data_IF_884669879336
#
_entry.id   IF_884669879336
#
_cell.length_a   1.000
_cell.length_b   1.000
_cell.length_c   1.000
_cell.angle_alpha   90.00
_cell.angle_beta   90.00
_cell.angle_gamma   90.00
#
_symmetry.space_group_name_H-M   'P 1'
#
loop_
_entity.id
_entity.type
_entity.pdbx_description
1 polymer ?
#
# COMPACT_ATOMS: atom_id res chain seq x y z
N UNK A 1 -68.36 -75.71 25.66
CA UNK A 1 -67.28 -75.08 26.15
C UNK A 1 -66.60 -74.57 25.09
N UNK A 2 -66.70 -73.72 24.36
CA UNK A 2 -65.61 -72.98 23.35
C UNK A 2 -64.60 -72.21 23.74
N UNK A 3 -63.32 -73.11 23.56
CA UNK A 3 -62.25 -71.86 24.05
C UNK A 3 -61.71 -71.20 22.50
N UNK A 4 -62.17 -69.80 23.07
CA UNK A 4 -61.46 -68.85 21.69
C UNK A 4 -60.08 -68.50 21.99
N UNK A 5 -59.15 -68.80 21.13
CA UNK A 5 -57.55 -68.43 20.89
C UNK A 5 -57.67 -67.04 20.17
N UNK A 6 -57.47 -66.19 21.12
CA UNK A 6 -56.94 -64.45 20.54
C UNK A 6 -55.48 -64.64 20.42
N UNK A 7 -54.98 -64.59 19.00
CA UNK A 7 -53.80 -64.34 18.47
C UNK A 7 -53.87 -62.94 18.51
N UNK A 8 -52.63 -62.40 19.16
CA UNK A 8 -52.18 -61.06 19.34
C UNK A 8 -51.36 -60.64 18.04
N UNK A 9 -51.34 -60.02 17.20
CA UNK A 9 -51.25 -59.41 16.25
C UNK A 9 -50.39 -58.47 16.44
N UNK A 10 -48.67 -58.72 16.95
CA UNK A 10 -47.72 -57.18 17.39
C UNK A 10 -47.41 -56.83 15.80
N UNK A 11 -48.80 -55.29 15.40
CA UNK A 11 -48.01 -54.54 14.35
C UNK A 11 -46.54 -54.63 14.79
N UNK A 12 -45.65 -54.38 14.16
CA UNK A 12 -43.84 -53.91 13.57
C UNK A 12 -44.49 -52.86 12.89
N UNK A 13 -44.28 -51.50 13.23
CA UNK A 13 -44.15 -50.20 12.93
C UNK A 13 -42.93 -50.56 12.41
N UNK A 14 -42.61 -50.79 10.41
CA UNK A 14 -41.35 -50.59 10.49
C UNK A 14 -41.11 -49.46 9.72
N UNK A 15 -40.24 -48.47 10.48
CA UNK A 15 -39.85 -46.77 10.48
C UNK A 15 -38.95 -47.70 9.55
N UNK A 16 -38.68 -46.81 7.96
CA UNK A 16 -37.76 -46.56 7.38
C UNK A 16 -36.93 -45.40 7.64
N UNK A 17 -35.74 -46.14 7.91
CA UNK A 17 -34.97 -44.98 7.96
C UNK A 17 -34.43 -44.33 6.79
N UNK A 18 -34.22 -43.14 6.76
CA UNK A 18 -33.58 -42.63 5.50
C UNK A 18 -32.04 -42.56 5.26
N UNK A 19 -31.19 -43.56 4.74
CA UNK A 19 -30.09 -43.45 4.07
C UNK A 19 -29.13 -43.20 3.37
N UNK A 20 -28.34 -42.25 3.21
CA UNK A 20 -27.47 -41.87 1.99
C UNK A 20 -26.39 -42.39 2.25
N UNK A 21 -25.76 -42.67 0.67
CA UNK A 21 -24.61 -43.22 0.55
C UNK A 21 -23.15 -41.82 1.04
N UNK A 22 -22.37 -42.20 1.71
CA UNK A 22 -21.26 -41.08 1.75
C UNK A 22 -20.06 -41.12 0.51
N UNK A 23 -20.28 -40.38 0.10
CA UNK A 23 -19.59 -39.79 -0.90
C UNK A 23 -18.09 -38.95 -0.76
N UNK A 24 -16.86 -39.57 -1.85
CA UNK A 24 -15.48 -39.11 -1.46
C UNK A 24 -16.00 -38.12 -2.68
N UNK A 25 -15.58 -36.89 -1.53
CA UNK A 25 -15.37 -35.87 -2.46
C UNK A 25 -14.22 -34.66 -2.26
N UNK A 26 -13.78 -34.45 -2.73
CA UNK A 26 -12.20 -33.22 -3.41
C UNK A 26 -12.43 -32.16 -2.03
N UNK A 27 -12.00 -31.83 -1.22
CA UNK A 27 -12.10 -30.67 -0.08
C UNK A 27 -11.10 -30.23 -0.33
N UNK A 28 -11.41 -28.22 0.30
CA UNK A 28 -10.13 -27.33 0.01
C UNK A 28 -10.16 -27.40 1.62
N UNK A 29 -8.79 -27.60 2.14
CA UNK A 29 -8.18 -27.26 2.93
C UNK A 29 -7.82 -26.07 3.23
N UNK A 30 -8.45 -25.27 4.21
CA UNK A 30 -8.56 -24.09 3.97
C UNK A 30 -7.52 -23.43 6.04
N UNK A 31 -6.12 -22.59 5.58
CA UNK A 31 -6.19 -22.22 6.40
C UNK A 31 -5.80 -20.84 6.87
N UNK A 32 -6.27 -20.33 8.19
CA UNK A 32 -6.63 -18.94 8.11
C UNK A 32 -4.87 -18.12 8.96
N UNK A 33 -4.69 -17.21 8.21
CA UNK A 33 -3.65 -16.19 8.74
C UNK A 33 -4.00 -15.19 9.28
N UNK A 34 -3.22 -14.84 10.56
CA UNK A 34 -3.72 -13.11 11.04
C UNK A 34 -2.58 -12.30 10.37
N UNK A 35 -3.23 -10.93 10.07
CA UNK A 35 -2.44 -9.83 9.24
C UNK A 35 -3.43 -8.86 9.69
N UNK A 36 -2.92 -7.74 8.61
CA UNK A 36 -3.26 -6.38 8.65
C UNK A 36 -3.46 -5.59 7.16
N UNK A 37 -4.85 -4.50 6.96
CA UNK A 37 -4.50 -4.12 5.74
C UNK A 37 -3.63 -3.07 5.64
N UNK A 38 -3.09 -2.87 4.67
CA UNK A 38 -1.83 -1.59 4.73
C UNK A 38 -2.09 -0.75 3.33
N UNK A 39 -1.73 0.71 2.79
CA UNK A 39 -0.92 1.15 1.77
C UNK A 39 -0.22 0.79 1.26
N UNK A 40 0.01 0.37 0.27
CA UNK A 40 1.72 -0.25 -0.38
C UNK A 40 1.90 1.16 -0.89
N UNK A 41 1.43 2.11 -1.24
CA UNK A 41 2.20 3.34 -1.35
C UNK A 41 2.03 4.11 -0.09
N UNK A 42 3.23 4.49 0.49
CA UNK A 42 2.76 5.27 2.19
C UNK A 42 4.25 6.41 1.36
N UNK A 43 4.22 7.61 1.56
CA UNK A 43 5.23 8.71 1.28
C UNK A 43 4.76 9.21 2.76
N UNK A 44 6.51 9.29 2.88
CA UNK A 44 6.89 10.28 3.78
C UNK A 44 7.36 11.40 3.64
N UNK A 45 6.91 12.89 3.61
CA UNK A 45 6.54 13.98 3.19
C UNK A 45 7.70 15.02 4.22
N UNK A 46 8.72 15.00 3.44
CA UNK A 46 9.63 15.97 4.26
C UNK A 46 9.89 17.47 4.01
N UNK A 47 10.83 18.62 4.32
CA UNK A 47 11.04 19.70 3.66
C UNK A 47 12.64 19.55 3.39
N UNK A 48 12.79 20.38 2.61
CA UNK A 48 13.84 20.58 1.78
C UNK A 48 14.75 21.99 2.71
N UNK A 49 14.03 22.65 3.50
CA UNK A 49 14.32 24.02 4.53
C UNK A 49 14.48 23.29 5.45
N UNK A 50 15.25 24.04 6.39
CA UNK A 50 15.64 23.96 7.58
C UNK A 50 15.00 25.32 8.35
N UNK A 51 13.97 25.19 9.21
CA UNK A 51 13.27 26.18 9.96
C UNK A 51 12.10 26.30 10.58
N UNK A 52 11.20 26.58 11.23
CA UNK A 52 10.44 26.50 12.06
C UNK A 52 9.15 26.22 11.14
N UNK A 53 7.99 25.27 11.47
CA UNK A 53 6.69 25.49 10.60
C UNK A 53 5.96 26.31 11.46
N UNK A 54 5.67 27.05 10.40
CA UNK A 54 4.73 28.45 10.48
C UNK A 54 3.36 28.07 10.72
N UNK A 55 2.69 27.09 9.18
CA UNK A 55 1.59 26.96 9.61
C UNK A 55 1.30 25.39 9.14
N UNK A 56 0.65 24.46 9.21
CA UNK A 56 0.08 23.17 9.25
C UNK A 56 -1.20 23.55 8.75
N UNK A 57 -1.40 22.73 7.49
CA UNK A 57 -2.66 23.58 6.68
C UNK A 57 -3.73 22.04 6.72
N UNK A 58 -3.17 21.20 7.33
CA UNK A 58 -4.29 19.58 7.33
C UNK A 58 -3.48 19.16 8.28
N UNK A 59 -4.76 17.99 9.07
CA UNK A 59 -4.82 16.93 9.88
C UNK A 59 -4.97 16.01 9.80
N UNK A 60 -4.54 14.74 10.73
CA UNK A 60 -4.46 13.81 10.65
C UNK A 60 -5.93 13.01 10.43
N UNK A 61 -6.22 12.19 9.08
CA UNK A 61 -7.69 12.01 8.58
C UNK A 61 -7.63 12.57 7.23
N UNK A 62 -7.36 13.86 7.32
CA UNK A 62 -7.63 14.48 6.02
C UNK A 62 -7.13 13.83 4.81
N UNK A 63 -8.13 14.16 3.57
CA UNK A 63 -7.97 13.42 2.27
C UNK A 63 -7.23 14.96 1.68
N UNK A 64 -6.11 14.29 0.91
CA UNK A 64 -5.13 15.32 0.07
C UNK A 64 -5.13 15.50 -1.07
N UNK A 65 -5.03 16.13 -1.64
CA UNK A 65 -5.14 15.93 -3.40
C UNK A 65 -3.13 16.60 -3.86
N UNK A 66 -2.64 15.72 -4.71
CA UNK A 66 -1.34 16.08 -5.52
C UNK A 66 -1.14 17.23 -5.96
N UNK A 67 -0.63 18.04 -5.11
CA UNK A 67 0.30 19.55 -4.84
C UNK A 67 -0.88 20.14 -3.71
N UNK A 68 -1.63 19.87 -3.38
CA UNK A 68 -2.40 20.83 -2.10
C UNK A 68 -0.71 20.80 -1.31
N UNK A 69 -1.08 22.47 -0.44
CA UNK A 69 -0.28 22.44 0.34
C UNK A 69 -0.21 21.95 1.67
N UNK A 70 0.36 20.89 2.26
CA UNK A 70 0.19 19.93 3.62
C UNK A 70 0.67 20.91 4.77
N UNK A 71 1.93 22.36 4.49
CA UNK A 71 2.44 22.65 5.14
C UNK A 71 3.39 23.77 5.21
N UNK A 72 3.68 24.97 5.75
CA UNK A 72 4.62 25.93 5.23
C UNK A 72 5.88 26.56 6.55
N UNK A 73 6.95 26.60 5.70
CA UNK A 73 8.45 26.55 6.55
C UNK A 73 8.48 28.19 6.60
N UNK A 74 9.01 29.12 7.80
CA UNK A 74 9.10 30.24 8.13
C UNK A 74 10.42 30.46 6.52
N UNK A 75 9.90 31.50 5.93
CA UNK A 75 10.54 32.01 4.73
C UNK A 75 11.32 33.26 5.10
N UNK A 76 11.93 33.27 6.24
CA UNK A 76 12.54 35.06 6.97
C UNK A 76 13.44 34.99 6.16
N UNK A 77 14.51 33.44 6.59
CA UNK A 77 16.03 33.75 6.42
C UNK A 77 15.72 33.58 4.66
N UNK A 78 15.17 33.44 3.66
CA UNK A 78 14.81 33.02 2.46
C UNK A 78 14.46 34.47 2.19
N UNK A 79 13.85 35.09 2.47
CA UNK A 79 13.18 36.69 2.18
C UNK A 79 14.79 37.61 2.25
N UNK A 80 15.58 37.86 3.39
CA UNK A 80 16.92 38.03 3.52
C UNK A 80 17.76 37.70 2.54
N UNK A 81 17.81 36.44 2.02
CA UNK A 81 18.74 36.19 0.96
C UNK A 81 18.26 36.40 -0.48
N UNK A 82 16.93 36.60 -0.84
CA UNK A 82 16.84 37.12 -1.96
C UNK A 82 16.71 38.98 -1.83
N UNK A 83 16.79 39.69 -0.82
CA UNK A 83 17.22 41.26 -0.55
C UNK A 83 18.40 41.48 -0.98
N UNK A 84 19.61 39.99 -0.80
CA UNK A 84 20.70 40.67 -0.56
C UNK A 84 20.84 39.67 -2.20
N UNK A 85 20.32 38.98 -3.01
CA UNK A 85 20.67 38.72 -4.50
C UNK A 85 20.39 40.20 -4.99
N UNK A 86 19.00 40.43 -4.91
CA UNK A 86 18.15 41.38 -5.47
C UNK A 86 19.07 42.89 -5.24
N UNK A 87 19.98 42.94 -4.49
CA UNK A 87 20.91 44.11 -4.26
C UNK A 87 22.27 44.02 -5.52
N UNK A 88 22.94 42.32 -5.12
CA UNK A 88 23.42 42.33 -6.27
C UNK A 88 23.44 42.30 -7.39
N UNK A 89 22.63 42.01 -8.03
CA UNK A 89 21.61 42.52 -9.58
C UNK A 89 21.98 43.82 -9.62
N UNK A 90 21.23 45.01 -8.82
CA UNK A 90 21.50 46.46 -9.09
C UNK A 90 22.62 46.97 -9.43
N UNK A 91 23.58 46.28 -8.17
CA UNK A 91 25.33 46.18 -8.31
C UNK A 91 25.52 45.94 -9.77
N UNK A 92 25.56 45.29 -10.26
CA UNK A 92 26.00 44.67 -11.43
C UNK A 92 25.68 45.41 -12.85
N UNK A 93 23.43 45.56 -12.59
CA UNK A 93 23.81 46.43 -13.86
C UNK A 93 24.21 48.21 -13.74
N UNK A 94 24.15 48.15 -12.81
CA UNK A 94 25.01 49.60 -12.90
C UNK A 94 26.31 49.69 -12.97
N UNK A 95 27.11 48.73 -12.68
CA UNK A 95 28.19 48.10 -13.52
C UNK A 95 28.51 48.28 -15.62
N UNK A 96 26.98 47.51 -15.61
CA UNK A 96 27.02 47.29 -17.20
C UNK A 96 26.73 48.69 -17.57
N UNK A 97 26.13 49.59 -16.91
CA UNK A 97 26.11 51.22 -17.16
C UNK A 97 26.89 51.81 -17.78
N UNK A 98 28.09 51.86 -16.80
CA UNK A 98 29.32 52.33 -16.48
C UNK A 98 30.22 51.71 -17.90
N UNK A 99 30.46 50.78 -17.62
CA UNK A 99 31.00 50.39 -19.10
C UNK A 99 30.58 50.46 -20.25
N UNK A 100 29.09 50.69 -20.33
CA UNK A 100 28.50 51.27 -21.83
C UNK A 100 28.65 52.96 -21.85
N UNK A 101 28.80 53.18 -20.65
CA UNK A 101 29.13 54.85 -20.56
C UNK A 101 30.73 55.38 -21.21
N UNK A 102 31.39 54.34 -20.73
CA UNK A 102 32.89 54.73 -20.83
C UNK A 102 33.38 54.07 -22.29
N UNK A 103 32.70 52.75 -22.73
CA UNK A 103 32.68 52.75 -24.09
C UNK A 103 31.86 53.66 -25.15
N UNK A 104 30.95 54.13 -25.00
CA UNK A 104 30.23 55.79 -25.73
C UNK A 104 31.48 56.63 -25.68
N UNK A 105 31.93 56.75 -25.30
CA UNK A 105 33.38 57.95 -24.81
C UNK A 105 34.83 57.63 -25.28
N UNK A 106 35.19 56.23 -25.20
CA UNK A 106 36.00 55.38 -26.28
C UNK A 106 35.51 55.68 -27.72
N UNK A 107 34.33 55.35 -28.42
CA UNK A 107 33.52 55.65 -29.35
C UNK A 107 33.80 56.75 -30.10
N UNK A 108 33.45 57.87 -29.39
CA UNK A 108 33.40 58.99 -30.14
C UNK A 108 34.91 59.49 -30.28
N UNK A 109 35.67 59.09 -29.28
CA UNK A 109 37.66 59.42 -28.98
C UNK A 109 37.99 58.83 -30.96
N UNK A 110 37.57 57.26 -30.76
CA UNK A 110 37.81 56.76 -31.70
C UNK A 110 37.26 57.40 -32.67
N UNK A 111 36.17 57.85 -33.16
CA UNK A 111 35.42 58.10 -34.71
C UNK A 111 36.01 59.34 -34.75
N UNK A 112 36.40 60.37 -33.89
CA UNK A 112 37.22 61.44 -33.99
C UNK A 112 38.30 61.35 -34.58
N UNK A 113 39.49 60.65 -34.06
CA UNK A 113 40.33 60.30 -34.73
C UNK A 113 40.72 59.75 -35.91
N UNK A 114 40.25 58.96 -36.48
CA UNK A 114 39.79 58.18 -37.45
C UNK A 114 39.34 59.19 -38.57
N UNK A 115 38.40 60.03 -38.25
CA UNK A 115 38.50 61.27 -39.35
C UNK A 115 39.88 61.69 -39.55
N UNK A 116 40.59 62.31 -38.80
CA UNK A 116 41.70 63.32 -38.20
C UNK A 116 42.58 62.27 -39.06
N UNK A 117 42.81 61.25 -39.12
CA UNK A 117 43.88 60.24 -39.57
C UNK A 117 43.58 60.04 -41.00
N UNK A 118 42.58 60.12 -41.68
CA UNK A 118 42.02 60.08 -43.28
C UNK A 118 42.12 61.58 -43.80
N UNK A 119 42.39 62.28 -42.99
CA UNK A 119 42.97 63.73 -43.62
C UNK A 119 44.31 63.76 -43.53
N UNK A 120 45.02 63.08 -42.53
CA UNK A 120 46.54 62.98 -42.56
C UNK A 120 46.76 64.19 -41.18
N UNK A 121 46.19 64.21 -40.25
CA UNK A 121 46.05 65.70 -39.47
C UNK A 121 46.69 64.97 -37.85
N UNK A 122 46.48 63.20 -37.72
CA UNK A 122 47.10 62.21 -37.16
C UNK A 122 48.14 61.22 -37.17
N UNK A 123 49.03 61.10 -36.52
CA UNK A 123 49.61 59.45 -36.41
C UNK A 123 48.96 57.93 -36.91
N UNK A 124 49.06 57.48 -37.60
CA UNK A 124 48.95 56.31 -37.56
C UNK A 124 48.72 55.44 -36.16
N UNK A 125 49.69 56.05 -35.03
CA UNK A 125 50.06 55.39 -33.54
C UNK A 125 49.46 55.43 -32.95
N UNK A 126 49.04 57.24 -33.08
CA UNK A 126 48.05 57.46 -31.83
C UNK A 126 46.13 56.97 -32.97
N UNK A 127 45.72 56.77 -33.88
CA UNK A 127 44.55 56.32 -34.41
C UNK A 127 44.79 54.99 -34.11
N UNK A 128 45.62 54.20 -34.13
CA UNK A 128 45.71 52.90 -32.82
C UNK A 128 45.26 52.75 -31.85
N UNK A 129 46.06 53.66 -30.84
CA UNK A 129 45.95 53.46 -29.59
C UNK A 129 44.26 53.86 -29.48
N UNK A 130 43.71 54.60 -30.13
CA UNK A 130 41.87 55.19 -29.55
C UNK A 130 41.50 53.84 -30.45
N UNK A 131 41.25 53.26 -31.48
CA UNK A 131 41.29 51.64 -31.75
C UNK A 131 41.26 50.89 -30.54
N UNK A 132 42.38 50.50 -30.15
CA UNK A 132 42.69 49.38 -29.38
C UNK A 132 41.93 50.34 -27.87
N UNK A 133 41.97 51.25 -26.90
CA UNK A 133 40.76 51.57 -26.05
C UNK A 133 39.07 51.65 -26.19
N UNK A 134 39.02 51.62 -27.68
CA UNK A 134 37.68 51.21 -27.40
C UNK A 134 37.19 49.95 -27.35
N UNK A 135 38.24 49.15 -28.17
CA UNK A 135 37.83 47.60 -27.79
C UNK A 135 38.84 47.02 -26.79
N UNK A 136 39.12 47.32 -25.75
CA UNK A 136 39.15 47.61 -24.63
C UNK A 136 37.75 47.42 -23.86
N UNK A 137 37.31 48.66 -24.23
CA UNK A 137 35.93 49.31 -23.38
C UNK A 137 34.83 48.18 -23.91
N UNK A 138 35.02 47.60 -25.22
CA UNK A 138 33.99 46.77 -25.93
C UNK A 138 33.98 45.73 -24.65
N UNK A 139 35.03 44.79 -24.62
CA UNK A 139 35.34 43.85 -23.94
C UNK A 139 34.80 43.88 -22.49
N UNK A 140 35.18 45.25 -22.01
CA UNK A 140 34.68 45.00 -20.49
C UNK A 140 32.97 45.69 -20.71
N UNK A 141 32.23 45.70 -21.19
CA UNK A 141 30.92 45.62 -21.56
C UNK A 141 30.63 43.94 -21.51
N UNK A 142 31.41 43.46 -22.34
CA UNK A 142 31.26 41.83 -22.01
C UNK A 142 31.51 41.64 -20.83
N UNK A 143 31.92 41.71 -19.94
CA UNK A 143 32.65 41.00 -18.71
C UNK A 143 31.68 41.97 -17.92
N UNK A 144 30.94 43.08 -17.93
CA UNK A 144 29.93 43.15 -17.00
C UNK A 144 28.79 42.54 -17.30
N UNK A 145 28.23 42.58 -18.51
CA UNK A 145 27.38 41.19 -18.60
C UNK A 145 27.44 40.21 -17.95
N UNK A 146 28.41 39.78 -17.85
CA UNK A 146 28.69 38.22 -17.64
C UNK A 146 28.36 38.22 -15.65
N UNK A 147 29.14 39.24 -15.67
CA UNK A 147 29.06 39.61 -14.05
C UNK A 147 27.27 40.16 -13.86
N UNK A 148 26.74 40.70 -14.53
CA UNK A 148 25.21 40.61 -14.53
C UNK A 148 24.61 39.11 -14.70
N UNK A 149 24.70 38.42 -15.75
CA UNK A 149 24.21 37.03 -15.85
C UNK A 149 24.58 36.13 -14.65
N UNK A 150 25.87 36.49 -13.96
CA UNK A 150 25.61 35.81 -12.87
C UNK A 150 25.02 36.33 -11.39
N UNK A 151 24.73 37.45 -11.28
CA UNK A 151 24.18 37.82 -10.58
C UNK A 151 22.24 37.65 -10.59
N UNK A 152 21.80 37.80 -11.72
CA UNK A 152 20.43 37.42 -11.92
C UNK A 152 20.25 35.58 -11.80
N UNK A 153 20.95 34.69 -12.42
CA UNK A 153 21.10 33.04 -11.88
C UNK A 153 21.21 33.40 -10.06
N UNK A 154 21.85 34.16 -9.51
CA UNK A 154 21.78 34.22 -8.05
C UNK A 154 21.04 34.28 -7.75
N UNK A 155 19.96 35.46 -7.64
CA UNK A 155 18.22 36.00 -7.31
C UNK A 155 18.08 34.70 -7.95
N UNK A 156 17.84 34.13 -9.31
CA UNK A 156 16.29 32.94 -9.31
C UNK A 156 16.84 32.06 -8.82
N UNK A 157 17.93 31.42 -8.28
CA UNK A 157 18.33 30.30 -7.02
C UNK A 157 17.51 30.65 -6.00
N UNK A 158 17.95 31.97 -5.36
CA UNK A 158 17.08 32.25 -4.09
C UNK A 158 15.67 32.32 -4.33
N UNK A 159 14.97 33.06 -5.16
CA UNK A 159 13.65 32.76 -5.73
C UNK A 159 13.14 31.46 -5.77
N UNK A 160 13.86 30.30 -6.38
CA UNK A 160 13.61 28.89 -6.48
C UNK A 160 13.31 28.21 -4.79
N UNK A 161 14.36 28.81 -4.06
CA UNK A 161 14.69 28.15 -2.23
C UNK A 161 13.13 28.83 -2.17
N UNK A 162 12.33 29.68 -2.38
CA UNK A 162 11.14 30.36 -1.58
C UNK A 162 10.13 29.28 -2.32
N UNK A 163 10.36 28.48 -3.03
CA UNK A 163 9.09 27.42 -3.29
C UNK A 163 8.84 26.69 -2.12
N UNK A 164 10.19 26.07 -1.69
CA UNK A 164 9.88 24.88 -0.92
C UNK A 164 9.61 25.67 0.07
N UNK A 165 9.35 26.43 0.60
CA UNK A 165 8.44 27.11 1.71
C UNK A 165 7.23 26.43 1.95
N UNK A 166 6.83 25.96 0.66
CA UNK A 166 5.25 25.78 0.42
C UNK A 166 5.59 24.15 0.48
N UNK A 167 5.24 23.14 1.22
CA UNK A 167 5.40 21.81 1.36
C UNK A 167 4.13 21.07 0.62
N UNK A 168 4.48 20.85 -0.53
CA UNK A 168 3.09 20.17 -1.19
C UNK A 168 2.63 18.89 -1.77
N UNK A 169 1.70 18.06 -1.21
CA UNK A 169 1.23 16.45 -1.55
C UNK A 169 2.24 16.01 -2.82
N UNK A 170 3.07 15.24 -2.84
CA UNK A 170 3.24 14.69 -3.98
C UNK A 170 2.62 13.52 -4.40
N UNK A 171 1.44 12.75 -4.05
CA UNK A 171 0.51 12.39 -4.13
C UNK A 171 -0.92 12.44 -3.36
N UNK A 172 -2.00 12.00 -4.31
CA UNK A 172 -3.46 11.75 -3.55
C UNK A 172 -3.26 11.08 -2.48
N UNK A 173 -3.88 10.83 -1.59
CA UNK A 173 -4.32 10.29 -0.45
C UNK A 173 -4.66 10.94 0.97
N UNK A 174 -4.34 10.03 1.70
CA UNK A 174 -4.95 10.53 3.16
C UNK A 174 -3.67 10.76 4.12
N UNK A 175 -3.41 11.74 5.03
CA UNK A 175 -2.76 11.97 6.25
C UNK A 175 -3.13 11.14 7.42
N UNK A 176 -1.85 10.52 7.44
CA UNK A 176 -2.16 9.11 7.92
C UNK A 176 -1.20 9.81 9.76
N UNK A 177 -0.29 10.35 9.45
CA UNK A 177 0.27 10.95 10.92
C UNK A 177 1.19 12.33 10.77
N UNK A 178 1.15 13.36 11.09
CA UNK A 178 2.31 14.51 11.78
C UNK A 178 2.91 13.68 12.65
N UNK A 179 4.20 14.46 12.11
CA UNK A 179 5.30 13.83 13.19
C UNK A 179 5.89 15.00 13.87
N UNK A 180 5.68 16.41 13.23
CA UNK A 180 6.13 17.29 13.87
C UNK A 180 4.71 18.78 13.78
N UNK A 181 4.61 19.90 15.21
CA UNK A 181 4.31 20.09 14.89
C UNK A 181 4.00 22.11 14.37
N UNK A 182 2.95 22.92 14.55
CA UNK A 182 3.73 24.34 13.97
C UNK A 182 4.13 24.60 15.75
N UNK A 183 5.29 25.34 15.05
CA UNK A 183 6.80 25.97 15.70
C UNK A 183 7.46 25.22 16.18
N UNK A 184 7.41 24.19 15.82
CA UNK A 184 8.52 22.95 15.96
C UNK A 184 9.51 23.53 14.70
N UNK A 185 10.40 22.70 14.67
CA UNK A 185 11.79 23.04 13.56
C UNK A 185 11.62 21.61 13.01
N UNK A 186 11.19 22.07 11.75
CA UNK A 186 11.46 21.15 10.77
C UNK A 186 12.98 20.82 9.97
N UNK A 187 13.22 19.69 10.11
CA UNK A 187 15.03 19.70 9.48
C UNK A 187 14.77 18.72 8.29
N UNK A 188 15.68 19.20 6.64
CA UNK A 188 15.83 18.81 5.79
C UNK A 188 15.98 17.07 6.21
N UNK A 189 14.79 15.98 5.36
CA UNK A 189 15.19 15.07 5.55
C UNK A 189 14.80 13.98 6.55
N UNK A 190 14.07 14.52 7.68
CA UNK A 190 13.29 14.18 8.73
C UNK A 190 11.75 14.11 7.97
N UNK A 191 10.91 12.87 8.06
CA UNK A 191 9.42 13.57 7.64
C UNK A 191 8.99 13.97 9.07
N UNK A 192 7.91 15.18 8.20
CA UNK A 192 6.68 15.90 9.17
C UNK A 192 5.10 15.35 8.79
N UNK A 193 4.68 14.99 7.63
CA UNK A 193 3.83 14.34 7.58
C UNK A 193 3.95 13.04 6.65
N UNK A 194 3.22 11.91 6.89
CA UNK A 194 2.90 10.59 6.18
C UNK A 194 1.63 10.54 5.18
N UNK A 195 1.68 10.29 4.27
CA UNK A 195 0.80 10.38 3.36
C UNK A 195 0.21 8.58 2.75
N UNK A 196 -0.87 8.52 2.59
CA UNK A 196 -0.96 7.01 2.47
C UNK A 196 -1.75 6.86 1.13
N UNK A 197 -1.92 6.41 0.14
CA UNK A 197 -2.43 6.17 -1.03
C UNK A 197 -3.85 4.90 -1.00
N UNK A 198 -4.78 5.61 -0.59
CA UNK A 198 -5.94 4.94 0.09
C UNK A 198 -6.52 3.68 -1.31
N UNK A 199 -5.95 3.84 -2.59
CA UNK A 199 -6.60 3.25 -3.86
C UNK A 199 -4.70 2.01 -4.06
N UNK A 200 -4.23 2.32 -3.35
CA UNK A 200 -2.91 1.36 -3.23
C UNK A 200 -2.95 0.40 -2.05
N UNK A 201 -4.42 -0.18 -1.16
CA UNK A 201 -4.52 -0.65 -0.01
C UNK A 201 -4.10 -1.90 -0.57
N UNK A 202 -3.78 -2.80 0.12
CA UNK A 202 -3.43 -4.45 0.51
C UNK A 202 -3.48 -5.07 1.41
N UNK A 203 -3.69 -6.32 1.39
CA UNK A 203 -3.60 -6.96 3.08
C UNK A 203 -2.38 -7.83 3.00
N UNK A 204 -1.95 -8.33 4.06
CA UNK A 204 -0.35 -8.58 4.54
C UNK A 204 -0.79 -9.70 5.39
N UNK A 205 0.15 -11.08 5.30
CA UNK A 205 -0.14 -12.36 6.74
C UNK A 205 0.97 -12.33 6.83
N UNK A 206 1.71 -13.28 8.09
CA UNK A 206 3.00 -13.43 8.47
C UNK A 206 2.37 -15.45 8.43
N UNK A 207 3.19 -15.72 7.68
CA UNK A 207 2.63 -17.19 7.53
C UNK A 207 3.92 -17.77 7.37
N UNK A 208 3.72 -18.70 8.54
CA UNK A 208 4.78 -20.05 9.21
C UNK A 208 5.25 -20.51 7.78
N UNK A 209 6.69 -21.44 7.86
CA UNK A 209 7.86 -21.19 7.19
C UNK A 209 7.20 -22.98 6.90
N UNK A 210 6.52 -24.03 8.05
CA UNK A 210 5.92 -25.04 7.12
C UNK A 210 4.49 -24.80 6.25
N UNK A 211 4.16 -23.67 6.35
CA UNK A 211 2.92 -23.69 5.56
C UNK A 211 2.86 -22.67 4.00
N UNK A 212 4.14 -22.23 4.30
CA UNK A 212 4.63 -20.86 2.99
C UNK A 212 4.72 -21.83 1.39
N UNK A 213 5.35 -23.16 1.75
CA UNK A 213 5.58 -23.68 0.75
C UNK A 213 4.07 -24.54 -0.11
N UNK A 214 3.14 -24.10 0.83
CA UNK A 214 1.97 -25.01 -0.22
C UNK A 214 1.40 -23.28 -0.28
N UNK A 215 1.70 -22.20 -0.75
CA UNK A 215 0.85 -21.04 -1.03
C UNK A 215 1.61 -20.77 -2.17
N UNK A 216 1.11 -20.01 -3.73
CA UNK A 216 1.66 -19.66 -4.91
C UNK A 216 0.98 -18.48 -5.09
N UNK A 217 1.53 -17.79 -5.92
CA UNK A 217 1.38 -16.50 -6.70
C UNK A 217 0.16 -17.02 -7.12
N UNK A 218 -0.44 -15.60 -7.44
CA UNK A 218 -2.12 -15.60 -7.80
C UNK A 218 -2.97 -16.40 -7.13
N UNK A 219 -2.79 -17.34 -6.30
CA UNK A 219 -3.56 -18.36 -5.18
C UNK A 219 -5.10 -17.54 -4.99
N UNK A 220 -5.72 -17.96 -5.07
CA UNK A 220 -6.61 -17.25 -4.05
C UNK A 220 -6.91 -17.54 -3.19
N UNK A 221 -7.90 -16.28 -2.22
CA UNK A 221 -7.61 -16.07 -0.51
C UNK A 221 -9.07 -14.87 -0.82
N UNK A 222 -9.75 -15.51 0.77
CA UNK A 222 -10.70 -14.53 1.41
C UNK A 222 -10.50 -13.97 2.15
N UNK A 223 -10.27 -12.48 2.95
CA UNK A 223 -9.85 -11.71 3.85
C UNK A 223 -11.22 -10.85 3.75
N UNK A 224 -11.09 -11.49 5.88
CA UNK A 224 -11.75 -11.17 6.61
C UNK A 224 -11.45 -9.94 7.90
N UNK A 225 -11.98 -8.96 7.27
CA UNK A 225 -11.95 -7.46 7.99
C UNK A 225 -13.17 -7.45 9.06
N UNK A 226 -12.31 -7.87 10.04
CA UNK A 226 -13.52 -7.80 11.39
C UNK A 226 -14.25 -5.85 12.08
N UNK A 227 -13.25 -5.04 11.88
CA UNK A 227 -14.00 -3.59 12.13
C UNK A 227 -14.62 -3.36 11.06
N UNK A 228 -14.88 -3.83 9.83
CA UNK A 228 -15.99 -3.24 8.99
C UNK A 228 -17.36 -4.64 8.38
N UNK A 229 -17.13 -5.88 9.12
CA UNK A 229 -17.85 -6.73 9.29
C UNK A 229 -17.26 -7.62 7.86
N UNK A 230 -16.93 -6.94 6.88
CA UNK A 230 -16.42 -7.46 5.35
C UNK A 230 -15.81 -8.73 5.39
N UNK A 231 -16.11 -9.17 4.10
CA UNK A 231 -14.69 -10.57 3.38
C UNK A 231 -15.07 -10.02 1.69
N UNK A 232 -13.50 -10.06 1.45
CA UNK A 232 -13.30 -9.84 0.32
C UNK A 232 -12.35 -10.91 -0.43
N UNK A 233 -12.78 -10.84 -1.71
CA UNK A 233 -11.55 -11.81 -2.72
C UNK A 233 -10.39 -11.28 -2.32
N UNK A 234 -9.70 -11.88 -2.36
CA UNK A 234 -8.02 -11.58 -2.71
C UNK A 234 -7.30 -12.14 -3.55
N UNK A 235 -6.14 -12.18 -3.78
CA UNK A 235 -5.36 -12.93 -4.27
C UNK A 235 -3.62 -12.81 -3.85
N UNK A 236 -2.94 -13.72 -4.32
CA UNK A 236 -1.52 -13.32 -3.69
C UNK A 236 -0.66 -13.07 -4.49
N UNK A 237 -0.53 -11.57 -4.37
CA UNK A 237 0.27 -10.44 -5.17
C UNK A 237 1.55 -10.77 -4.84
N UNK A 238 2.51 -11.16 -3.94
CA UNK A 238 3.62 -11.92 -3.52
C UNK A 238 4.32 -12.51 -2.37
N UNK A 239 5.55 -13.49 -2.59
CA UNK A 239 5.77 -14.32 -1.36
C UNK A 239 7.23 -13.45 -1.17
N UNK A 240 7.46 -12.78 0.32
CA UNK A 240 9.04 -12.40 0.64
C UNK A 240 9.38 -13.12 1.07
N UNK A 241 10.29 -13.68 0.27
CA UNK A 241 11.35 -14.55 -0.09
C UNK A 241 12.60 -14.88 1.27
N UNK A 242 12.44 -13.71 2.17
CA UNK A 242 13.20 -13.69 3.58
C UNK A 242 12.43 -13.75 5.16
N UNK A 243 12.37 -14.91 5.86
CA UNK A 243 11.59 -15.40 7.05
C UNK A 243 12.16 -14.12 7.77
N UNK A 244 11.38 -14.17 8.50
CA UNK A 244 11.33 -12.99 9.92
C UNK A 244 12.16 -14.00 11.28
N UNK A 245 13.07 -13.60 11.39
CA UNK A 245 14.17 -14.82 12.37
C UNK A 245 13.81 -14.69 14.05
N UNK A 246 13.06 -14.01 13.71
CA UNK A 246 12.01 -13.90 15.35
C UNK A 246 10.83 -14.67 15.72
N UNK A 247 10.13 -14.75 14.94
CA UNK A 247 8.85 -15.16 14.22
C UNK A 247 9.00 -16.67 13.42
N UNK A 248 10.20 -17.27 12.32
CA UNK A 248 10.34 -17.87 11.18
C UNK A 248 8.83 -17.80 10.33
N UNK A 249 8.49 -16.33 10.07
CA UNK A 249 7.38 -16.18 9.80
C UNK A 249 8.09 -15.78 8.04
N UNK A 250 6.96 -15.73 7.33
CA UNK A 250 7.26 -15.47 5.57
C UNK A 250 6.24 -13.98 5.43
N UNK A 251 6.18 -13.41 5.00
CA UNK A 251 5.18 -11.80 4.82
C UNK A 251 5.09 -12.52 3.42
N UNK A 252 3.48 -12.51 3.47
CA UNK A 252 2.92 -13.13 2.29
C UNK A 252 1.99 -11.49 1.87
N UNK A 253 1.87 -11.32 0.73
CA UNK A 253 0.96 -9.75 0.48
C UNK A 253 -0.18 -10.36 -0.47
N UNK A 254 -1.62 -9.35 -0.04
CA UNK A 254 -2.54 -10.16 -0.98
C UNK A 254 -3.12 -8.81 -1.94
N UNK A 255 -3.27 -8.79 -2.95
CA UNK A 255 -3.97 -7.82 -3.87
C UNK A 255 -6.08 -8.29 -3.42
N UNK A 256 -6.32 -7.16 -3.04
CA UNK A 256 -7.84 -7.04 -2.87
C UNK A 256 -8.44 -6.71 -4.05
N UNK A 257 -9.44 -7.21 -4.46
CA UNK A 257 -10.47 -7.05 -5.10
C UNK A 257 -11.38 -6.11 -5.23
N UNK A 258 -11.90 -5.53 -4.24
CA UNK A 258 -12.80 -4.81 -3.62
C UNK A 258 -12.19 -3.87 -2.03
N UNK A 259 -12.27 -2.62 -1.99
CA UNK A 259 -11.15 -1.67 -1.00
C UNK A 259 -11.84 -0.92 -0.29
N UNK A 260 -13.22 -0.96 -1.29
CA UNK A 260 -14.19 -0.08 -0.64
C UNK A 260 -14.03 -0.22 1.17
N UNK A 261 -14.20 1.39 2.32
CA UNK A 261 -14.36 1.50 3.44
C UNK A 261 -13.17 0.31 4.59
N UNK A 262 -12.21 0.15 3.40
CA UNK A 262 -10.43 -0.41 4.38
C UNK A 262 -10.19 0.61 4.65
N UNK A 263 -9.08 0.81 5.60
CA UNK A 263 -8.22 1.43 6.09
C UNK A 263 -6.97 0.70 6.61
N UNK A 264 -6.25 1.59 6.33
CA UNK A 264 -4.55 0.87 6.58
C UNK A 264 -4.45 0.78 8.21
N UNK A 265 -4.16 -0.48 8.89
CA UNK A 265 -3.89 -0.72 9.99
C UNK A 265 -5.06 -1.82 10.61
N UNK A 266 -6.16 -1.88 9.91
CA UNK A 266 -7.28 -2.78 10.30
C UNK A 266 -6.82 -4.02 10.31
N UNK A 267 -7.11 -5.08 11.43
CA UNK A 267 -6.96 -6.20 11.40
C UNK A 267 -7.62 -7.10 10.31
N UNK A 268 -6.89 -7.60 9.77
CA UNK A 268 -7.74 -8.83 9.19
C UNK A 268 -7.00 -10.09 9.06
N UNK A 269 -7.94 -11.49 9.05
CA UNK A 269 -8.17 -12.88 8.99
C UNK A 269 -7.98 -13.22 7.46
N UNK A 270 -6.79 -13.66 7.06
CA UNK A 270 -6.53 -14.00 6.07
C UNK A 270 -6.68 -15.70 5.50
N UNK A 271 -8.04 -16.20 4.43
CA UNK A 271 -8.33 -17.85 4.63
C UNK A 271 -7.55 -17.97 2.90
N UNK A 272 -6.60 -19.06 3.20
CA UNK A 272 -5.57 -19.55 1.64
C UNK A 272 -5.78 -20.66 2.02
N UNK A 273 -6.73 -21.33 1.07
CA UNK A 273 -6.33 -22.63 0.61
C UNK A 273 -5.23 -23.41 0.11
N UNK A 274 -4.65 -23.87 1.47
CA UNK A 274 -3.32 -24.40 1.19
C UNK A 274 -3.38 -26.47 0.42
N UNK A 275 -4.52 -27.24 0.71
CA UNK A 275 -4.33 -28.24 0.07
C UNK A 275 -5.69 -28.95 -0.61
N UNK A 276 -5.44 -29.75 -1.58
CA UNK A 276 -6.85 -30.28 -1.52
C UNK A 276 -6.68 -31.97 -1.56
N UNK A 277 -7.98 -32.57 -0.56
CA UNK A 277 -7.40 -33.97 0.12
C UNK A 277 -9.02 -34.56 -0.59
N UNK A 278 -9.11 -35.76 -1.17
CA UNK A 278 -10.25 -37.08 -1.38
C UNK A 278 -10.68 -37.19 0.33
N UNK A 279 -11.71 -36.74 0.95
CA UNK A 279 -12.07 -36.95 1.81
C UNK A 279 -13.84 -37.47 1.82
N UNK A 280 -14.18 -38.62 2.52
CA UNK A 280 -15.54 -38.72 2.45
C UNK A 280 -16.20 -37.89 3.51
N UNK A 281 -17.21 -37.73 2.59
CA UNK A 281 -18.60 -36.10 3.67
C UNK A 281 -19.85 -37.54 3.21
N UNK A 282 -20.59 -36.88 4.44
CA UNK A 282 -21.38 -37.40 4.96
C UNK A 282 -22.47 -35.71 5.62
N UNK A 283 -23.78 -36.17 5.46
CA UNK A 283 -24.97 -34.75 5.83
C UNK A 283 -24.21 -34.55 7.28
N UNK A 284 -24.68 -33.12 7.68
CA UNK A 284 -24.51 -32.67 8.83
C UNK A 284 -25.58 -33.65 9.40
N UNK A 285 -26.45 -33.52 9.35
CA UNK A 285 -28.06 -34.00 9.95
C UNK A 285 -27.74 -35.96 10.02
N UNK A 286 -26.74 -36.32 9.77
CA UNK A 286 -26.32 -37.95 9.92
C UNK A 286 -25.36 -37.68 11.54
N UNK A 287 -24.43 -36.64 11.21
CA UNK A 287 -23.53 -36.76 12.88
C UNK A 287 -24.75 -37.13 13.99
N UNK A 288 -24.10 -38.05 14.98
CA UNK A 288 -24.77 -38.07 16.02
C UNK A 288 -23.85 -38.34 17.25
N UNK A 289 -24.06 -37.94 18.91
CA UNK A 289 -23.38 -37.78 19.97
C UNK A 289 -23.49 -38.87 20.68
N UNK A 290 -22.38 -40.09 20.83
CA UNK A 290 -22.76 -41.08 22.39
C UNK A 290 -21.39 -41.44 23.11
N UNK A 291 -21.77 -40.68 24.30
CA UNK A 291 -20.89 -41.13 25.31
C UNK A 291 -19.69 -40.04 25.03
N UNK A 292 -20.50 -38.78 24.65
CA UNK A 292 -19.19 -37.63 24.52
C UNK A 292 -18.55 -37.82 23.48
N UNK A 293 -18.38 -38.96 22.39
CA UNK A 293 -17.76 -39.46 20.93
C UNK A 293 -19.00 -39.28 20.10
N UNK A 294 -18.27 -39.01 18.93
CA UNK A 294 -18.80 -38.27 17.82
C UNK A 294 -18.63 -39.18 16.92
N UNK A 295 -20.01 -39.74 16.31
CA UNK A 295 -19.96 -40.58 14.74
C UNK A 295 -21.48 -40.33 13.86
N UNK A 296 -21.92 -41.45 13.15
CA UNK A 296 -22.91 -41.59 12.41
C UNK A 296 -23.06 -43.42 12.41
N UNK A 297 -24.82 -43.61 12.42
CA UNK A 297 -24.72 -45.14 11.91
C UNK A 297 -24.79 -45.24 10.62
N UNK A 298 -23.63 -46.56 10.37
CA UNK A 298 -23.87 -47.14 9.13
C UNK A 298 -24.93 -48.12 8.68
N UNK A 299 -25.33 -48.13 7.79
CA UNK A 299 -25.95 -49.43 7.47
C UNK A 299 -24.91 -50.99 7.31
N UNK A 300 -24.96 -51.94 8.15
CA UNK A 300 -24.09 -52.95 8.16
C UNK A 300 -24.80 -53.87 7.86
N UNK A 301 -25.38 -54.90 6.56
CA UNK A 301 -26.36 -55.36 6.39
C UNK A 301 -27.99 -55.79 7.07
N UNK A 302 -28.65 -53.99 6.68
CA UNK A 302 -29.22 -53.86 7.24
C UNK A 302 -29.52 -53.89 8.94
N UNK A 303 -28.33 -53.52 9.33
CA UNK A 303 -28.16 -53.02 10.93
C UNK A 303 -27.78 -52.08 10.97
N UNK A 304 -27.98 -50.75 12.18
CA UNK A 304 -27.29 -49.67 12.24
C UNK A 304 -26.26 -50.08 12.95
N UNK A 305 -24.68 -49.40 12.82
CA UNK A 305 -23.99 -49.68 13.61
C UNK A 305 -22.68 -48.25 13.73
N UNK A 306 -22.76 -48.05 14.46
CA UNK A 306 -22.24 -47.16 15.27
C UNK A 306 -20.81 -47.00 15.14
N UNK A 307 -20.24 -45.85 13.95
CA UNK A 307 -18.69 -45.94 13.62
C UNK A 307 -18.34 -43.93 14.17
N UNK A 308 -17.47 -44.13 14.94
CA UNK A 308 -16.56 -42.74 15.69
C UNK A 308 -16.54 -42.41 14.47
N UNK A 309 -16.42 -40.76 14.17
CA UNK A 309 -16.14 -40.19 13.30
C UNK A 309 -15.31 -38.73 13.93
N UNK A 310 -13.75 -38.23 13.00
CA UNK A 310 -13.32 -37.26 12.85
C UNK A 310 -13.82 -36.44 12.06
N UNK A 311 -14.25 -35.13 12.75
CA UNK A 311 -14.62 -34.46 11.73
C UNK A 311 -13.32 -33.40 11.19
N UNK A 312 -12.92 -33.27 10.07
CA UNK A 312 -12.14 -32.96 9.26
C UNK A 312 -12.49 -31.34 9.09
N UNK A 313 -13.51 -31.24 8.06
CA UNK A 313 -13.80 -29.77 7.65
C UNK A 313 -15.50 -30.07 7.87
N UNK A 314 -16.13 -28.61 7.48
CA UNK A 314 -17.53 -28.44 7.57
C UNK A 314 -17.63 -27.45 6.54
N UNK A 315 -18.36 -28.02 5.34
CA UNK A 315 -19.25 -26.53 4.28
C UNK A 315 -20.85 -26.99 4.62
N UNK A 316 -21.28 -25.78 4.90
CA UNK A 316 -22.63 -25.73 4.79
C UNK A 316 -23.51 -26.82 5.76
N UNK A 317 -24.22 -27.97 5.02
CA UNK A 317 -24.86 -28.69 5.37
C UNK A 317 -24.09 -30.25 5.12
N UNK A 318 -22.49 -30.44 4.74
CA UNK A 318 -21.88 -31.17 4.19
C UNK A 318 -20.80 -31.34 5.62
N UNK A 319 -19.99 -32.25 5.42
CA UNK A 319 -19.41 -32.22 6.85
C UNK A 319 -17.98 -33.43 6.54
N UNK A 320 -17.11 -33.82 6.33
CA UNK A 320 -15.77 -34.07 5.88
C UNK A 320 -15.44 -35.14 6.67
N UNK A 321 -15.51 -36.38 7.41
CA UNK A 321 -15.04 -37.21 8.36
C UNK A 321 -14.08 -38.31 7.69
N UNK A 322 -12.91 -38.54 8.83
CA UNK A 322 -12.42 -39.67 8.35
C UNK A 322 -13.32 -40.87 9.67
N UNK A 323 -12.90 -42.62 9.42
CA UNK A 323 -13.78 -42.95 10.02
C UNK A 323 -14.94 -43.84 9.41
N UNK A 324 -15.37 -43.81 8.45
CA UNK A 324 -16.54 -43.71 7.30
C UNK A 324 -15.68 -44.12 6.12
N UNK A 325 -16.32 -45.28 5.18
CA UNK A 325 -15.36 -45.28 3.85
C UNK A 325 -16.71 -44.89 3.14
N UNK A 326 -16.15 -44.63 1.75
CA UNK A 326 -16.87 -43.83 0.16
C UNK A 326 -17.83 -45.06 0.08
N UNK A 327 -19.12 -44.79 0.11
CA UNK A 327 -19.90 -46.07 -0.69
C UNK A 327 -20.75 -46.44 0.72
N UNK A 328 -20.47 -46.51 1.22
CA UNK A 328 -21.32 -46.57 2.74
C UNK A 328 -22.66 -46.03 3.01
N UNK A 329 -23.70 -46.47 3.56
CA UNK A 329 -24.69 -45.94 3.53
C UNK A 329 -25.12 -45.38 4.85
N UNK A 330 -24.95 -44.34 5.39
CA UNK A 330 -25.35 -43.45 7.03
C UNK A 330 -26.68 -42.99 6.91
N UNK A 331 -27.09 -43.00 8.13
CA UNK A 331 -28.51 -43.19 8.49
C UNK A 331 -28.67 -41.04 9.26
N UNK A 332 -29.76 -40.50 8.22
CA UNK A 332 -29.93 -39.42 8.42
C UNK A 332 -30.89 -39.08 9.26
N UNK A 333 -30.86 -38.26 10.25
CA UNK A 333 -31.62 -37.94 11.72
C UNK A 333 -31.59 -38.84 12.45
N UNK A 334 -30.39 -39.79 12.80
CA UNK A 334 -30.29 -41.08 13.67
C UNK A 334 -31.21 -40.61 15.32
N UNK A 335 -32.30 -41.15 15.84
CA UNK A 335 -33.30 -41.21 16.38
C UNK A 335 -32.36 -41.39 18.14
N UNK A 336 -32.26 -40.93 19.55
CA UNK A 336 -31.74 -40.60 19.79
C UNK A 336 -31.59 -41.85 20.91
N UNK A 337 -32.59 -42.45 20.41
CA UNK A 337 -32.43 -44.25 20.95
C UNK A 337 -31.77 -45.23 20.14
N UNK A 338 -31.61 -45.24 18.76
CA UNK A 338 -30.75 -45.75 18.09
C UNK A 338 -29.55 -46.81 18.29
N UNK A 339 -29.30 -47.77 18.53
CA UNK A 339 -28.49 -48.33 19.04
C UNK A 339 -27.71 -49.29 17.99
N UNK A 340 -26.48 -50.11 18.27
CA UNK A 340 -25.79 -50.81 17.49
C UNK A 340 -26.90 -52.04 17.24
N UNK A 341 -26.85 -53.01 16.23
CA UNK A 341 -27.79 -54.14 15.93
C UNK A 341 -29.43 -53.36 15.82
N UNK A 342 -29.68 -51.94 15.24
CA UNK A 342 -31.37 -51.68 15.29
C UNK A 342 -31.36 -51.34 13.58
N UNK A 343 -32.82 -52.96 13.29
CA UNK A 343 -33.20 -53.09 12.29
C UNK A 343 -33.16 -51.64 11.27
N UNK A 344 -32.50 -51.51 10.30
CA UNK A 344 -32.50 -50.44 9.15
C UNK A 344 -33.92 -50.52 8.67
N UNK A 345 -34.65 -51.67 8.00
CA UNK A 345 -35.94 -51.76 7.46
C UNK A 345 -37.05 -50.83 7.64
#
# INVERSE_FOLDING_TARGET
MKKILAVALTAISAFAYNLVPAESKTIDITKSYSGDIYAKNQVMVATRLMGYIKKMNVEEGDVVHKGDILFEVDPSDIYSMINQARAGVMQAQNGVLMAKLAYADAEKDYNRFKNLYEKGAVSKRDFEKMQLNMQMRSSQIKLAEAMLAQAKAGLQRALDQKKYAKVKAPIDGVVVRKMTKVAEMAIPGHPVIILADLNSIQARAFVKEGDVKDIKIAQPAKVYVSAVNKTVDAKVSNIIPSADPATHSYLVKFSLADKEGLLPGMYAKIYVKVASKQEVVVPYNALTSRGGIVGVFVDNNGKAKFVPVSIVSQDGEEVAVTGVNAGERVVILPPANMTDGTPLN
#
